data_IF_765986219955
#
_entry.id   IF_765986219955
#
_cell.length_a   1.000
_cell.length_b   1.000
_cell.length_c   1.000
_cell.angle_alpha   90.00
_cell.angle_beta   90.00
_cell.angle_gamma   90.00
#
_symmetry.space_group_name_H-M   'P 1'
#
loop_
_entity.id
_entity.type
_entity.pdbx_description
1 polymer ?
#
# COMPACT_ATOMS: atom_id res chain seq x y z
N UNK A 1 16.58 -5.77 -14.92
CA UNK A 1 16.72 -4.33 -14.65
C UNK A 1 17.50 -4.47 -12.92
N UNK A 2 18.80 -4.11 -12.74
CA UNK A 2 19.35 -4.86 -11.22
C UNK A 2 18.70 -4.24 -10.33
N UNK A 3 18.31 -5.26 -9.37
CA UNK A 3 17.22 -4.73 -8.25
C UNK A 3 19.21 -4.53 -7.69
N UNK A 4 19.25 -2.98 -7.01
CA UNK A 4 20.51 -2.62 -6.03
C UNK A 4 19.74 -3.37 -4.74
N UNK A 5 20.71 -4.49 -4.24
CA UNK A 5 20.66 -5.19 -3.07
C UNK A 5 20.99 -3.98 -1.69
N UNK A 6 19.51 -3.36 -1.62
CA UNK A 6 19.52 -2.76 -0.21
C UNK A 6 19.83 -4.26 0.59
N UNK A 7 21.29 -4.02 1.65
CA UNK A 7 21.54 -5.33 2.39
C UNK A 7 20.72 -4.67 3.52
N UNK A 8 19.53 -5.63 3.83
CA UNK A 8 18.73 -5.77 4.79
C UNK A 8 20.18 -5.88 6.21
N UNK A 9 20.27 -4.90 6.78
CA UNK A 9 20.98 -4.55 8.41
C UNK A 9 20.01 -4.77 8.97
N UNK A 10 20.10 -6.02 9.85
CA UNK A 10 19.00 -6.66 10.91
C UNK A 10 19.67 -5.20 12.11
N UNK A 11 18.19 -4.51 12.26
CA UNK A 11 18.07 -3.50 13.50
C UNK A 11 18.88 -4.18 15.12
N UNK A 12 20.03 -3.94 15.41
CA UNK A 12 20.62 -4.16 16.61
C UNK A 12 19.09 -4.77 17.68
N UNK A 13 19.22 -6.00 17.90
CA UNK A 13 17.85 -6.46 18.35
C UNK A 13 17.85 -5.77 19.98
N UNK A 14 16.83 -4.81 20.09
CA UNK A 14 16.46 -3.85 21.39
C UNK A 14 16.24 -4.64 22.25
N UNK A 15 16.99 -4.33 23.28
CA UNK A 15 16.41 -5.20 24.93
C UNK A 15 14.85 -5.15 24.80
N UNK A 16 13.88 -6.39 24.94
CA UNK A 16 12.61 -6.79 25.05
C UNK A 16 12.51 -5.64 25.93
N UNK A 17 11.13 -4.52 25.46
CA UNK A 17 11.37 -4.02 26.93
C UNK A 17 9.93 -5.08 27.15
N UNK A 18 10.19 -5.03 29.04
CA UNK A 18 9.54 -5.74 29.40
C UNK A 18 8.16 -5.08 29.59
N UNK A 19 7.10 -5.79 30.47
CA UNK A 19 5.54 -5.11 30.14
C UNK A 19 6.07 -4.01 31.65
N UNK A 20 6.52 -4.24 32.42
CA UNK A 20 6.97 -3.92 33.70
C UNK A 20 7.69 -2.03 33.28
N UNK A 21 8.50 -2.17 32.34
CA UNK A 21 9.00 -1.00 31.66
C UNK A 21 8.49 0.07 30.78
N UNK A 22 7.48 -0.61 29.96
CA UNK A 22 6.63 -0.21 29.36
C UNK A 22 5.72 0.50 30.01
N UNK A 23 5.08 -0.12 30.93
CA UNK A 23 3.90 0.68 32.12
C UNK A 23 4.44 1.99 32.84
N UNK A 24 5.61 2.14 33.22
CA UNK A 24 6.55 3.31 33.42
C UNK A 24 6.31 4.25 32.61
N UNK A 25 6.32 4.42 31.62
CA UNK A 25 6.60 5.18 30.77
C UNK A 25 5.37 5.73 30.36
N UNK A 26 4.64 7.11 30.16
CA UNK A 26 3.85 7.93 29.95
C UNK A 26 4.03 8.87 28.77
N UNK A 27 3.11 9.41 28.12
CA UNK A 27 2.59 10.15 27.08
C UNK A 27 3.17 9.52 25.80
N UNK A 28 3.99 10.81 25.19
CA UNK A 28 4.56 10.03 23.56
C UNK A 28 5.79 9.25 23.83
N UNK A 29 6.81 8.98 24.53
CA UNK A 29 7.36 7.97 25.09
C UNK A 29 6.93 6.50 25.36
N UNK A 30 5.76 6.67 25.74
CA UNK A 30 5.06 5.10 25.80
C UNK A 30 4.60 5.06 24.47
N UNK A 31 3.98 5.68 23.93
CA UNK A 31 3.68 5.55 22.35
C UNK A 31 4.48 4.93 21.80
N UNK A 32 5.84 6.02 21.22
CA UNK A 32 6.94 5.34 20.60
C UNK A 32 7.49 4.08 20.90
N UNK A 33 7.61 3.85 22.57
CA UNK A 33 8.25 2.55 23.17
C UNK A 33 7.13 1.48 22.04
N UNK A 34 5.56 1.41 22.71
CA UNK A 34 4.42 0.60 22.02
C UNK A 34 4.95 0.57 21.02
N UNK A 35 4.83 1.13 20.11
CA UNK A 35 4.85 1.13 18.35
C UNK A 35 6.12 0.54 17.74
N UNK A 36 7.00 0.95 18.80
CA UNK A 36 9.02 -0.08 18.76
C UNK A 36 8.58 -1.66 18.95
N UNK A 37 7.66 -2.04 20.29
CA UNK A 37 7.34 -3.66 20.77
C UNK A 37 6.63 -3.84 19.65
N UNK A 38 5.36 -3.69 18.91
CA UNK A 38 4.74 -4.09 18.28
C UNK A 38 5.41 -3.86 16.86
N UNK A 39 6.27 -2.89 16.29
CA UNK A 39 6.87 -3.81 15.07
C UNK A 39 8.19 -5.13 15.24
N UNK A 40 8.43 -5.05 16.30
CA UNK A 40 9.67 -5.95 16.59
C UNK A 40 8.85 -7.39 16.84
N UNK A 41 7.55 -7.44 17.11
CA UNK A 41 6.47 -8.31 17.65
C UNK A 41 6.02 -8.90 16.63
N UNK A 42 6.03 -7.83 15.34
CA UNK A 42 5.38 -8.37 14.54
C UNK A 42 5.95 -8.81 12.94
N UNK A 43 7.21 -8.60 13.21
CA UNK A 43 8.26 -8.45 12.24
C UNK A 43 8.82 -10.19 12.15
N UNK A 44 8.72 -10.90 12.99
CA UNK A 44 8.97 -12.34 12.41
C UNK A 44 7.58 -13.41 12.07
N UNK A 45 6.32 -12.82 12.31
CA UNK A 45 5.56 -13.43 11.52
C UNK A 45 5.14 -12.76 9.96
N UNK A 46 5.47 -11.56 9.42
CA UNK A 46 5.05 -10.31 8.53
C UNK A 46 5.57 -9.86 7.59
N UNK A 47 7.14 -10.48 8.23
CA UNK A 47 8.58 -10.07 7.34
C UNK A 47 8.87 -8.43 8.21
N UNK A 48 10.55 -8.22 7.48
CA UNK A 48 10.40 -6.09 7.45
C UNK A 48 9.89 -5.72 6.83
N UNK A 49 9.37 -4.34 7.27
CA UNK A 49 8.77 -3.32 6.67
C UNK A 49 9.60 -2.61 5.75
N UNK A 50 9.34 -2.86 4.29
CA UNK A 50 10.46 -2.45 3.15
C UNK A 50 9.80 -1.09 2.48
N UNK A 51 10.43 -0.12 2.88
CA UNK A 51 9.45 0.98 2.09
C UNK A 51 10.29 1.07 0.75
N UNK A 52 9.62 1.16 -0.19
CA UNK A 52 10.15 0.79 -0.96
C UNK A 52 8.74 1.75 -2.14
N UNK A 53 8.60 2.58 -3.01
CA UNK A 53 7.73 2.75 -4.19
C UNK A 53 7.45 2.04 -5.24
N UNK A 54 6.10 1.46 -5.05
CA UNK A 54 6.25 0.69 -6.01
C UNK A 54 5.62 0.87 -7.70
N UNK A 55 4.94 2.01 -7.27
CA UNK A 55 4.81 2.84 -8.50
C UNK A 55 4.81 4.55 -9.05
N UNK A 56 5.02 5.11 -9.57
CA UNK A 56 5.03 6.49 -9.81
C UNK A 56 3.74 7.33 -9.33
N UNK A 57 3.75 8.76 -8.58
CA UNK A 57 3.02 9.41 -7.68
C UNK A 57 1.45 9.14 -8.53
N UNK A 58 1.21 9.31 -9.43
CA UNK A 58 0.06 9.40 -10.24
C UNK A 58 -0.34 7.81 -10.63
N UNK A 59 0.14 6.60 -10.59
CA UNK A 59 0.10 4.99 -10.70
C UNK A 59 -0.28 4.57 -9.47
N UNK A 60 0.05 5.42 -8.23
CA UNK A 60 0.06 4.91 -7.13
C UNK A 60 -1.44 5.55 -6.38
N UNK A 61 -1.83 6.89 -6.93
CA UNK A 61 -2.64 7.64 -6.37
C UNK A 61 -4.18 6.84 -6.97
N UNK A 62 -3.73 6.53 -8.52
CA UNK A 62 -4.88 5.51 -9.11
C UNK A 62 -5.00 4.01 -8.72
N UNK A 63 -4.09 3.34 -8.34
CA UNK A 63 -4.06 2.58 -7.73
C UNK A 63 -5.01 2.25 -6.01
N UNK A 64 -4.38 3.41 -5.62
CA UNK A 64 -5.43 3.15 -4.21
C UNK A 64 -6.49 3.61 -5.00
N UNK A 65 -7.40 4.34 -5.44
CA UNK A 65 -8.80 4.60 -5.59
C UNK A 65 -8.96 3.17 -5.81
N UNK A 66 -9.07 2.38 -7.13
CA UNK A 66 -9.08 1.13 -7.25
C UNK A 66 -8.97 0.19 -6.19
N UNK A 67 -8.42 -0.07 -5.36
CA UNK A 67 -8.22 -0.77 -4.07
C UNK A 67 -9.27 -0.62 -2.70
N UNK A 68 -10.06 0.65 -3.11
CA UNK A 68 -11.41 0.76 -2.37
C UNK A 68 -11.96 -0.25 -2.11
N UNK A 69 -12.86 -0.88 -0.92
CA UNK A 69 -13.74 -2.09 -1.59
C UNK A 69 -13.55 -3.29 -1.94
N UNK A 70 -12.38 -3.22 -2.14
CA UNK A 70 -12.28 -4.76 -2.57
C UNK A 70 -11.05 -5.37 -2.20
N UNK A 71 -10.56 -6.55 -3.10
CA UNK A 71 -9.45 -7.28 -2.78
C UNK A 71 -8.31 -6.82 -3.82
N UNK A 72 -6.74 -6.52 -3.38
CA UNK A 72 -5.62 -6.97 -3.81
C UNK A 72 -5.82 -7.00 -5.54
N UNK A 73 -5.86 -8.41 -4.99
CA UNK A 73 -6.12 -9.15 -6.46
C UNK A 73 -7.01 -8.43 -7.53
N UNK A 74 -8.27 -8.06 -6.96
CA UNK A 74 -9.31 -7.26 -7.67
C UNK A 74 -8.89 -5.68 -8.13
N UNK A 75 -8.02 -5.23 -7.31
CA UNK A 75 -7.81 -4.10 -7.76
C UNK A 75 -6.24 -4.45 -8.74
N UNK A 76 -5.53 -5.05 -8.41
CA UNK A 76 -4.32 -5.26 -9.90
C UNK A 76 -4.71 -5.77 -11.20
N UNK A 77 -5.88 -6.34 -11.12
CA UNK A 77 -7.19 -7.32 -12.35
C UNK A 77 -7.45 -5.81 -12.81
N UNK A 78 -7.79 -4.83 -12.63
CA UNK A 78 -8.86 -3.52 -12.28
C UNK A 78 -7.73 -2.62 -13.28
N UNK A 79 -6.41 -2.47 -12.45
CA UNK A 79 -5.52 -1.49 -12.58
C UNK A 79 -4.23 -2.24 -14.53
N UNK A 80 -4.36 -3.43 -14.26
CA UNK A 80 -3.69 -3.91 -15.54
C UNK A 80 -4.87 -3.91 -16.88
N UNK A 81 -5.89 -4.09 -16.59
CA UNK A 81 -7.21 -3.86 -17.46
C UNK A 81 -7.47 -2.59 -17.91
N UNK A 82 -7.74 -1.39 -16.79
CA UNK A 82 -7.28 -0.19 -17.25
C UNK A 82 -5.94 0.38 -18.26
N UNK A 83 -4.62 0.46 -17.91
CA UNK A 83 -3.89 0.34 -18.51
C UNK A 83 -3.46 -0.23 -19.72
N UNK A 84 -4.18 -1.42 -19.85
CA UNK A 84 -4.13 -2.14 -21.44
C UNK A 84 -5.22 -1.33 -22.31
N UNK A 85 -6.33 -1.13 -21.86
CA UNK A 85 -7.19 -0.04 -23.09
C UNK A 85 -6.86 0.98 -23.01
N UNK A 86 -6.30 1.69 -21.84
CA UNK A 86 -6.25 3.44 -21.93
C UNK A 86 -4.50 3.55 -22.04
N UNK A 87 -3.61 3.31 -22.51
CA UNK A 87 -1.99 3.02 -23.00
C UNK A 87 -1.58 4.71 -22.24
N UNK A 88 -2.13 5.18 -22.68
CA UNK A 88 -1.90 6.72 -22.19
C UNK A 88 -2.88 7.15 -20.74
N UNK A 89 -2.10 8.28 -19.97
CA UNK A 89 -3.48 9.06 -19.34
C UNK A 89 -4.35 10.23 -19.99
N UNK A 90 -3.82 10.56 -20.87
CA UNK A 90 -4.30 11.18 -21.94
C UNK A 90 -5.90 10.42 -22.30
N UNK A 91 -5.46 8.95 -22.87
CA UNK A 91 -6.60 8.53 -23.13
C UNK A 91 -7.46 8.11 -22.08
N UNK A 92 -7.05 8.26 -20.78
CA UNK A 92 -7.70 7.67 -19.60
C UNK A 92 -9.13 9.56 -19.15
N UNK A 93 -8.36 10.18 -19.86
CA UNK A 93 -8.89 11.62 -19.61
C UNK A 93 -10.07 11.91 -20.75
N UNK A 94 -9.69 11.31 -22.13
CA UNK A 94 -10.51 11.24 -22.96
C UNK A 94 -12.08 10.45 -23.13
N UNK A 95 -11.45 9.22 -22.20
CA UNK A 95 -12.63 8.17 -21.68
C UNK A 95 -13.92 8.78 -20.94
N UNK A 96 -14.95 8.26 -21.81
CA UNK A 96 -16.27 8.27 -21.19
C UNK A 96 -16.21 7.92 -19.75
N UNK A 97 -17.16 8.12 -18.64
CA UNK A 97 -17.09 7.28 -17.46
C UNK A 97 -17.25 6.19 -17.38
N UNK A 98 -18.47 5.40 -18.51
CA UNK A 98 -19.01 4.54 -18.83
C UNK A 98 -17.97 3.38 -19.34
N UNK A 99 -16.85 3.53 -20.12
CA UNK A 99 -15.86 3.13 -20.86
C UNK A 99 -14.81 2.52 -19.60
N UNK A 100 -14.24 3.59 -18.78
CA UNK A 100 -13.56 3.39 -17.76
C UNK A 100 -14.31 2.50 -16.66
N UNK A 101 -15.29 3.15 -16.73
CA UNK A 101 -16.09 1.76 -15.71
C UNK A 101 -16.26 -0.04 -15.62
N UNK A 102 -16.66 0.18 -17.23
CA UNK A 102 -16.11 -1.51 -18.16
C UNK A 102 -14.62 -1.74 -17.81
N UNK A 103 -13.24 -0.69 -17.86
CA UNK A 103 -12.33 -1.15 -18.08
C UNK A 103 -12.22 -1.75 -16.56
N UNK A 104 -12.37 -0.71 -15.44
CA UNK A 104 -12.15 -1.19 -14.08
C UNK A 104 -13.55 -2.20 -13.62
N UNK A 105 -14.14 -2.88 -14.37
CA UNK A 105 -15.41 -3.78 -13.67
C UNK A 105 -15.24 -4.54 -12.41
N UNK A 106 -13.81 -5.18 -12.25
CA UNK A 106 -13.29 -6.14 -11.52
C UNK A 106 -13.07 -5.62 -10.29
N UNK A 107 -12.67 -4.09 -10.38
CA UNK A 107 -12.49 -3.23 -9.10
C UNK A 107 -13.23 -3.07 -7.91
N UNK A 108 -14.36 -3.55 -8.32
CA UNK A 108 -15.54 -3.22 -7.46
C UNK A 108 -16.22 -1.88 -7.32
N UNK A 109 -17.57 -1.66 -7.32
CA UNK A 109 -17.61 0.08 -6.95
C UNK A 109 -17.35 0.62 -8.40
N UNK A 110 -17.24 0.27 -9.44
CA UNK A 110 -16.84 0.76 -10.81
C UNK A 110 -17.33 1.98 -11.35
N UNK A 111 -18.83 2.22 -11.27
CA UNK A 111 -19.32 3.30 -11.45
C UNK A 111 -19.05 4.54 -10.00
N UNK A 112 -18.84 4.62 -9.16
CA UNK A 112 -18.16 5.32 -8.10
C UNK A 112 -16.77 5.93 -8.13
N UNK A 113 -15.97 4.28 -8.93
CA UNK A 113 -14.60 5.08 -9.42
C UNK A 113 -14.43 5.82 -10.72
N UNK A 114 -15.34 5.81 -11.86
CA UNK A 114 -15.34 6.51 -12.56
C UNK A 114 -16.37 8.07 -12.49
N UNK A 115 -15.84 8.57 -11.93
CA UNK A 115 -17.29 9.67 -11.81
C UNK A 115 -17.40 10.18 -13.43
N UNK A 116 -18.76 10.72 -13.53
CA UNK A 116 -19.15 11.94 -14.46
C UNK A 116 -19.01 13.04 -14.07
#
# INVERSE_FOLDING_TARGET
MHVASLEYRPHMTPSRLTADSLSALRGTARRHALAGEAVIRLDPMYGPIVWAPRFNALEELIFTVLTQHTSDSNAEVAYKSLRKIFPTWMDVIEAGPAEIAEAIKHGGLANQKAPG
#
